data_IF_837600175944
#
_entry.id   IF_837600175944
#
_cell.length_a   1.000
_cell.length_b   1.000
_cell.length_c   1.000
_cell.angle_alpha   90.00
_cell.angle_beta   90.00
_cell.angle_gamma   90.00
#
_symmetry.space_group_name_H-M   'P 1'
#
loop_
_entity.id
_entity.type
_entity.pdbx_description
1 polymer ?
#
# COMPACT_ATOMS: atom_id res chain seq x y z
N UNK A 1 13.96 13.71 -8.38
CA UNK A 1 12.99 12.83 -8.82
C UNK A 1 12.21 12.56 -7.52
N UNK A 2 11.17 12.84 -7.16
CA UNK A 2 10.24 12.54 -6.30
C UNK A 2 10.18 11.29 -5.98
N UNK A 3 10.09 10.16 -6.44
CA UNK A 3 9.45 9.03 -6.20
C UNK A 3 8.26 8.72 -6.02
N UNK A 4 7.22 9.08 -4.96
CA UNK A 4 6.01 8.95 -4.66
C UNK A 4 4.81 9.82 -5.36
N UNK A 5 5.18 10.85 -5.91
CA UNK A 5 4.05 11.37 -6.99
C UNK A 5 3.58 11.95 -6.33
N UNK A 6 3.30 12.58 -5.15
CA UNK A 6 2.48 13.40 -4.25
C UNK A 6 1.72 14.77 -4.95
N UNK A 7 0.39 14.52 -5.52
CA UNK A 7 -0.11 15.54 -6.20
C UNK A 7 -0.99 16.09 -5.08
N UNK A 8 -1.32 15.83 -3.81
CA UNK A 8 -1.74 16.72 -2.55
C UNK A 8 -1.57 16.87 -1.90
N UNK A 9 -1.28 17.61 -0.74
CA UNK A 9 -1.09 17.25 0.33
C UNK A 9 -1.58 16.49 1.77
N UNK A 10 -0.72 15.58 1.58
CA UNK A 10 -1.11 14.14 2.25
C UNK A 10 -1.40 14.88 3.75
N UNK A 11 -0.84 15.48 4.76
CA UNK A 11 -1.33 16.42 6.01
C UNK A 11 -2.69 16.48 6.14
N UNK A 12 -2.91 16.53 4.89
CA UNK A 12 -5.24 16.74 4.94
C UNK A 12 -5.62 15.45 5.12
N UNK A 13 -4.75 14.59 5.27
CA UNK A 13 -5.53 12.80 5.43
C UNK A 13 -4.71 12.20 6.43
N UNK A 14 -4.41 13.57 7.40
CA UNK A 14 -3.38 12.40 8.35
C UNK A 14 -2.47 11.54 8.23
N UNK A 15 -1.59 11.86 7.15
CA UNK A 15 0.05 11.23 6.71
C UNK A 15 0.92 12.34 6.65
N UNK A 16 2.37 11.93 7.30
CA UNK A 16 3.04 12.50 6.89
C UNK A 16 3.52 13.43 5.66
N UNK A 17 4.18 14.56 5.28
CA UNK A 17 4.63 15.27 4.92
C UNK A 17 5.51 14.57 3.98
N UNK A 18 4.92 14.70 2.61
CA UNK A 18 6.26 13.92 1.39
C UNK A 18 5.90 15.72 0.43
N UNK A 19 6.75 15.68 -0.25
CA UNK A 19 7.00 17.49 -1.30
C UNK A 19 5.86 16.75 -2.19
N UNK A 20 5.07 17.71 -2.15
CA UNK A 20 4.11 17.61 -3.59
C UNK A 20 5.14 17.79 -4.88
N UNK A 21 4.19 17.65 -5.83
CA UNK A 21 4.87 17.80 -7.37
C UNK A 21 5.08 19.13 -7.60
N UNK A 22 3.87 19.94 -7.47
CA UNK A 22 3.70 21.04 -7.52
C UNK A 22 4.37 22.02 -6.96
N UNK A 23 4.81 21.85 -5.43
CA UNK A 23 5.49 22.58 -4.76
C UNK A 23 7.28 22.74 -5.20
N UNK A 24 7.79 21.34 -5.89
CA UNK A 24 8.85 21.91 -6.71
C UNK A 24 8.81 22.14 -8.16
N UNK A 25 7.64 22.24 -8.83
CA UNK A 25 7.79 23.07 -9.60
C UNK A 25 7.18 24.47 -9.51
N UNK A 26 6.78 25.06 -8.42
CA UNK A 26 6.91 26.54 -7.85
C UNK A 26 7.58 26.97 -7.33
N UNK A 27 9.12 26.50 -6.55
CA UNK A 27 10.42 26.38 -6.13
C UNK A 27 11.31 26.62 -7.18
N UNK A 28 11.11 26.39 -8.81
CA UNK A 28 11.92 26.54 -9.97
C UNK A 28 12.35 25.64 -10.31
N UNK A 29 12.05 24.30 -9.97
CA UNK A 29 12.22 22.86 -10.32
C UNK A 29 12.45 23.03 -12.29
N UNK A 30 13.30 22.75 -12.87
CA UNK A 30 12.57 22.59 -14.52
C UNK A 30 11.81 21.33 -14.85
N UNK A 31 12.28 20.19 -14.36
CA UNK A 31 11.89 19.08 -14.90
C UNK A 31 11.62 18.19 -13.41
N UNK A 32 10.24 17.94 -12.84
CA UNK A 32 10.33 16.71 -12.17
C UNK A 32 9.81 14.92 -12.36
N UNK A 33 10.64 14.17 -11.79
CA UNK A 33 9.79 12.67 -12.22
C UNK A 33 9.73 12.28 -11.13
N UNK A 34 8.52 11.48 -11.36
CA UNK A 34 8.15 10.44 -10.13
C UNK A 34 7.11 9.21 -10.97
N UNK A 35 7.14 8.29 -9.92
CA UNK A 35 6.37 7.08 -10.40
C UNK A 35 4.92 7.23 -10.39
N UNK A 36 4.23 6.36 -10.87
CA UNK A 36 2.70 6.47 -11.19
C UNK A 36 1.47 5.17 -10.13
N UNK A 37 2.38 4.45 -9.92
CA UNK A 37 2.72 3.25 -9.27
C UNK A 37 2.85 3.02 -7.78
N UNK A 38 3.30 4.09 -7.19
CA UNK A 38 3.24 4.66 -5.59
C UNK A 38 2.25 5.19 -5.11
N UNK A 39 2.29 6.20 -4.20
CA UNK A 39 1.17 6.53 -3.87
C UNK A 39 0.42 7.28 -4.82
N UNK A 40 0.90 8.06 -6.00
CA UNK A 40 -0.49 8.13 -6.97
C UNK A 40 -0.90 7.09 -7.31
N UNK A 41 -0.94 5.68 -6.96
CA UNK A 41 -1.94 4.54 -6.95
C UNK A 41 -2.28 4.61 -8.57
N UNK A 42 -1.52 4.55 -9.47
CA UNK A 42 -1.81 4.40 -10.59
C UNK A 42 -0.90 2.77 -11.01
N UNK A 43 -1.01 2.66 -13.03
CA UNK A 43 -0.39 2.13 -13.06
C UNK A 43 1.57 1.98 -13.02
N UNK A 44 2.21 1.01 -13.16
CA UNK A 44 3.50 1.48 -13.70
C UNK A 44 3.91 2.19 -14.41
N UNK A 45 4.56 3.35 -14.20
CA UNK A 45 4.67 4.75 -15.17
C UNK A 45 5.55 5.57 -14.99
N UNK A 46 6.53 5.74 -15.67
CA UNK A 46 7.33 7.37 -15.55
C UNK A 46 6.36 8.64 -15.78
N UNK A 47 6.29 9.45 -14.90
CA UNK A 47 5.52 11.11 -15.16
C UNK A 47 6.75 11.64 -14.84
N UNK A 48 6.91 12.74 -16.01
CA UNK A 48 7.83 13.84 -16.17
C UNK A 48 6.91 14.98 -16.18
N UNK A 49 7.32 15.94 -15.35
CA UNK A 49 6.59 17.02 -15.70
C UNK A 49 7.39 18.52 -15.52
N UNK A 50 7.15 19.60 -15.90
CA UNK A 50 8.44 20.65 -16.00
C UNK A 50 8.10 21.62 -17.38
N UNK A 51 8.77 22.55 -17.22
CA UNK A 51 8.74 23.58 -18.36
C UNK A 51 9.01 23.16 -20.09
N UNK A 52 7.82 23.70 -20.54
CA UNK A 52 7.90 22.96 -22.12
C UNK A 52 8.85 22.95 -22.60
N UNK A 53 9.74 23.78 -22.87
CA UNK A 53 11.10 23.57 -23.30
C UNK A 53 11.98 22.20 -23.27
N UNK A 54 12.22 21.65 -21.81
CA UNK A 54 12.82 21.00 -21.17
C UNK A 54 12.13 19.40 -22.00
N UNK A 55 10.35 19.75 -22.01
CA UNK A 55 9.83 18.34 -22.23
C UNK A 55 9.38 17.79 -23.60
N UNK A 56 9.90 19.36 -24.12
CA UNK A 56 9.86 18.84 -25.76
C UNK A 56 10.97 18.21 -26.16
N UNK A 57 12.20 18.55 -25.62
CA UNK A 57 13.66 18.12 -26.12
C UNK A 57 13.07 16.47 -25.39
N UNK A 58 12.98 16.47 -24.59
CA UNK A 58 12.60 14.87 -24.14
C UNK A 58 11.96 13.90 -24.78
N UNK A 59 10.72 14.58 -25.40
CA UNK A 59 9.78 14.26 -26.06
C UNK A 59 9.95 13.35 -27.87
N UNK A 60 11.35 14.38 -28.14
CA UNK A 60 11.83 13.88 -29.03
C UNK A 60 13.15 13.26 -29.00
N UNK A 61 13.63 12.59 -28.05
CA UNK A 61 14.69 11.57 -27.86
C UNK A 61 13.98 10.33 -28.12
N UNK A 62 15.12 9.93 -29.22
CA UNK A 62 14.57 8.17 -30.14
C UNK A 62 14.59 7.27 -28.58
N UNK A 63 15.01 7.41 -27.54
CA UNK A 63 14.44 6.47 -26.06
C UNK A 63 13.09 6.68 -25.86
N UNK A 64 12.27 7.59 -26.26
CA UNK A 64 10.82 7.69 -26.10
C UNK A 64 9.94 6.74 -26.88
N UNK A 65 10.71 5.71 -28.01
CA UNK A 65 9.99 4.96 -28.55
C UNK A 65 9.66 3.75 -28.06
N UNK A 66 11.27 3.21 -27.36
CA UNK A 66 11.53 2.15 -26.47
C UNK A 66 10.68 2.38 -24.69
N UNK A 67 10.38 3.75 -25.04
CA UNK A 67 10.15 4.18 -23.16
C UNK A 67 8.37 4.01 -23.04
N UNK A 68 7.65 4.18 -24.51
CA UNK A 68 6.50 4.48 -24.66
C UNK A 68 5.43 3.48 -23.79
N UNK A 69 4.78 3.93 -22.93
CA UNK A 69 3.89 3.18 -22.57
C UNK A 69 2.78 2.51 -23.38
N UNK A 70 2.43 1.13 -23.26
CA UNK A 70 1.32 0.87 -23.53
C UNK A 70 -0.31 1.17 -23.39
N UNK A 71 -1.12 0.81 -24.27
CA UNK A 71 -3.16 1.90 -23.75
C UNK A 71 -3.15 1.25 -22.72
N UNK A 72 -3.11 0.56 -21.96
CA UNK A 72 -4.03 0.37 -20.66
C UNK A 72 -3.15 1.06 -19.76
N UNK A 73 -1.93 0.83 -19.72
CA UNK A 73 -0.86 2.15 -18.75
C UNK A 73 -1.55 3.58 -18.96
N UNK A 74 -1.73 4.25 -20.35
CA UNK A 74 -2.65 5.50 -20.58
C UNK A 74 -4.24 5.09 -19.73
N UNK A 75 -5.05 4.57 -20.11
CA UNK A 75 -6.20 4.46 -19.54
C UNK A 75 -6.41 4.33 -18.24
N UNK A 76 -5.24 3.29 -17.25
CA UNK A 76 -5.66 3.13 -16.02
C UNK A 76 -4.67 4.39 -15.55
N UNK A 77 -4.15 5.06 -16.04
CA UNK A 77 -3.39 6.08 -15.48
C UNK A 77 -4.16 7.22 -15.55
N UNK A 78 -5.10 7.98 -16.57
CA UNK A 78 -5.73 8.82 -17.05
C UNK A 78 -6.85 8.32 -15.63
N UNK A 79 -8.29 6.96 -15.71
CA UNK A 79 -8.89 6.74 -14.79
C UNK A 79 -8.46 7.26 -13.26
N UNK A 80 -7.07 6.92 -13.00
CA UNK A 80 -6.84 7.07 -11.81
C UNK A 80 -6.40 8.60 -11.04
N UNK A 81 -5.86 9.77 -12.38
CA UNK A 81 -5.89 11.15 -12.27
C UNK A 81 -6.95 11.56 -12.28
N UNK A 82 -8.21 11.00 -12.99
CA UNK A 82 -9.30 11.74 -12.87
C UNK A 82 -9.97 11.44 -11.08
N UNK A 83 -9.70 10.44 -10.31
CA UNK A 83 -10.04 10.29 -9.20
C UNK A 83 -9.17 11.81 -8.04
N UNK A 84 -8.56 12.55 -8.43
CA UNK A 84 -7.82 13.56 -7.55
C UNK A 84 -8.56 14.72 -8.38
N UNK A 85 -9.65 14.82 -9.37
CA UNK A 85 -10.35 16.03 -9.62
C UNK A 85 -12.01 15.86 -8.24
N UNK A 86 -12.03 15.12 -7.85
CA UNK A 86 -13.41 14.46 -6.54
C UNK A 86 -12.85 14.48 -5.05
N UNK A 87 -12.16 15.99 -4.59
CA UNK A 87 -10.89 15.55 -3.86
C UNK A 87 -12.02 14.98 -2.46
N UNK A 88 -13.23 15.62 -2.16
CA UNK A 88 -14.20 15.13 -1.32
C UNK A 88 -14.51 13.30 -1.59
N UNK A 89 -14.40 13.05 -2.58
CA UNK A 89 -14.60 11.37 -2.12
C UNK A 89 -13.27 10.90 -2.44
N UNK A 90 -12.25 11.62 -2.68
CA UNK A 90 -11.10 10.54 -3.14
C UNK A 90 -10.58 9.50 -2.22
N UNK A 91 -10.33 9.69 -0.69
CA UNK A 91 -9.96 8.93 -0.08
C UNK A 91 -10.87 7.44 0.20
N UNK A 92 -12.45 7.74 -0.15
CA UNK A 92 -12.84 6.37 -0.17
C UNK A 92 -12.67 5.70 -1.47
N UNK A 93 -12.86 6.12 -2.50
CA UNK A 93 -12.37 6.02 -4.17
C UNK A 93 -10.87 5.12 -4.64
N UNK A 94 -9.79 6.09 -3.91
CA UNK A 94 -8.56 5.39 -4.21
C UNK A 94 -7.91 4.87 -2.98
N UNK A 95 -7.56 3.21 -3.62
CA UNK A 95 -7.19 2.37 -3.31
C UNK A 95 -6.23 2.54 -2.06
N UNK A 96 -5.17 3.29 -2.45
CA UNK A 96 -3.82 3.18 -2.03
C UNK A 96 -4.12 4.57 -0.58
N UNK A 97 -4.81 5.89 -1.19
CA UNK A 97 -5.01 6.74 -0.32
C UNK A 97 -6.00 5.85 0.94
N UNK A 98 -6.63 5.36 0.37
CA UNK A 98 -7.39 4.82 1.65
C UNK A 98 -7.16 3.60 2.56
N UNK A 99 -6.23 3.50 2.59
CA UNK A 99 -5.54 2.18 3.17
C UNK A 99 -4.80 2.89 4.04
N UNK A 100 -3.77 3.85 3.25
CA UNK A 100 -2.61 4.87 4.24
C UNK A 100 -3.59 5.26 5.02
N UNK A 101 -4.34 6.22 4.52
CA UNK A 101 -5.44 7.27 5.68
C UNK A 101 -6.45 6.41 6.78
N UNK A 102 -6.61 4.70 6.80
CA UNK A 102 -7.22 4.46 7.64
C UNK A 102 -6.68 4.88 9.15
N UNK A 103 -7.96 6.02 10.19
CA UNK A 103 -7.54 5.66 11.46
C UNK A 103 -7.16 4.15 12.37
N UNK A 104 -6.10 4.05 12.93
CA UNK A 104 -5.77 3.36 13.99
C UNK A 104 -6.60 2.78 14.56
N UNK A 105 -7.29 3.37 15.22
CA UNK A 105 -8.78 2.98 15.79
C UNK A 105 -9.66 1.85 14.93
N UNK A 106 -9.81 2.17 13.68
CA UNK A 106 -10.32 1.17 12.84
C UNK A 106 -10.00 -0.38 12.28
N UNK A 107 -8.75 0.35 12.20
CA UNK A 107 -7.81 -1.07 12.38
C UNK A 107 -7.85 -2.05 13.22
N UNK A 108 -7.83 -1.79 14.51
CA UNK A 108 -8.20 -2.45 15.91
C UNK A 108 -9.54 -2.67 16.11
N UNK A 109 -10.50 -2.04 15.30
CA UNK A 109 -11.60 -2.54 15.49
C UNK A 109 -12.18 -3.51 14.69
N UNK A 110 -11.52 -3.30 13.55
CA UNK A 110 -11.70 -4.70 12.63
C UNK A 110 -10.43 -6.13 12.98
N UNK A 111 -9.43 -5.72 13.62
CA UNK A 111 -8.90 -6.67 14.44
C UNK A 111 -9.39 -7.52 15.20
N UNK A 112 -10.23 -6.65 16.36
CA UNK A 112 -11.03 -7.19 17.21
C UNK A 112 -12.41 -8.14 16.94
N UNK A 113 -12.75 -7.54 15.57
CA UNK A 113 -13.71 -8.96 15.15
C UNK A 113 -13.48 -9.87 14.86
N UNK A 114 -12.02 -9.65 14.31
CA UNK A 114 -11.13 -10.76 13.64
C UNK A 114 -11.04 -12.22 14.17
N UNK A 115 -10.42 -11.32 15.91
CA UNK A 115 -10.08 -12.66 16.92
C UNK A 115 -11.12 -13.10 17.80
N UNK A 116 -12.34 -12.06 17.67
CA UNK A 116 -13.37 -12.92 18.36
C UNK A 116 -14.40 -14.21 17.13
N UNK A 117 -13.84 -13.92 16.14
CA UNK A 117 -14.48 -15.26 15.24
C UNK A 117 -13.22 -15.96 15.40
N UNK A 118 -11.90 -15.78 15.44
CA UNK A 118 -10.92 -16.98 15.74
C UNK A 118 -11.04 -17.53 17.19
N UNK A 119 -11.43 -16.99 18.32
CA UNK A 119 -11.23 -17.43 19.41
C UNK A 119 -12.50 -18.50 19.83
N UNK A 120 -13.59 -18.40 18.90
CA UNK A 120 -14.74 -19.06 18.61
C UNK A 120 -14.02 -20.68 17.73
N UNK A 121 -12.46 -20.78 17.39
CA UNK A 121 -12.37 -21.73 16.91
C UNK A 121 -11.15 -22.54 17.85
N UNK A 122 -10.80 -24.07 17.66
CA UNK A 122 -10.11 -24.79 18.35
C UNK A 122 -8.49 -24.26 17.35
N UNK A 123 -7.67 -23.52 17.26
CA UNK A 123 -6.28 -23.53 16.49
C UNK A 123 -5.04 -24.22 17.50
N UNK A 124 -4.09 -24.50 16.68
CA UNK A 124 -2.85 -25.05 17.33
C UNK A 124 -1.65 -23.90 17.19
N UNK A 125 -2.47 -22.35 17.73
CA UNK A 125 -1.60 -21.18 17.54
C UNK A 125 -2.19 -20.48 18.13
N UNK A 126 -1.34 -19.32 19.28
CA UNK A 126 -1.62 -18.16 19.81
C UNK A 126 -1.83 -17.26 18.68
N UNK A 127 -2.91 -16.98 18.93
CA UNK A 127 -2.75 -15.30 17.85
C UNK A 127 -3.16 -14.19 18.59
N UNK A 128 -2.83 -12.80 18.67
CA UNK A 128 -2.73 -11.70 19.29
C UNK A 128 -2.83 -10.53 18.69
N UNK A 129 -3.65 -9.52 18.57
CA UNK A 129 -4.02 -7.89 18.04
C UNK A 129 -2.57 -7.39 18.90
N UNK A 130 -1.79 -6.61 17.37
CA UNK A 130 -0.91 -5.90 18.50
C UNK A 130 -0.51 -4.44 17.68
N UNK A 131 -0.12 -3.47 18.15
CA UNK A 131 0.76 -2.48 17.16
C UNK A 131 1.93 -2.97 16.61
N UNK A 132 1.68 -2.16 15.45
CA UNK A 132 2.58 -2.76 14.32
C UNK A 132 2.81 -0.97 13.77
N UNK A 133 3.87 -1.53 12.56
CA UNK A 133 4.01 0.14 12.20
C UNK A 133 4.32 -0.48 10.54
N UNK A 134 3.70 -0.10 9.44
CA UNK A 134 3.19 -0.36 7.94
C UNK A 134 4.44 0.69 7.53
N UNK A 135 4.57 0.55 5.75
CA UNK A 135 5.97 1.65 5.69
C UNK A 135 4.85 1.10 4.37
N UNK A 136 4.74 2.63 3.96
CA UNK A 136 4.76 2.87 2.36
C UNK A 136 5.77 2.91 1.29
N UNK A 137 6.13 1.92 0.39
CA UNK A 137 6.67 1.81 -0.70
C UNK A 137 7.66 0.80 -0.86
N UNK A 138 8.45 0.71 -1.77
CA UNK A 138 9.15 -0.57 -1.94
C UNK A 138 11.06 -0.80 -1.68
N UNK A 139 11.15 -0.05 -0.88
CA UNK A 139 12.19 0.20 -0.45
C UNK A 139 13.66 1.24 -0.77
N UNK A 140 13.13 2.07 -1.70
CA UNK A 140 14.04 2.91 -1.58
C UNK A 140 13.47 4.50 -1.47
N UNK A 141 12.69 4.74 -0.17
CA UNK A 141 13.09 6.15 0.48
C UNK A 141 11.45 5.72 1.42
N UNK A 142 12.13 4.99 2.60
CA UNK A 142 11.13 4.52 3.99
C UNK A 142 10.85 6.11 4.39
N UNK A 143 10.06 7.03 4.14
CA UNK A 143 9.95 8.53 4.31
C UNK A 143 9.40 8.26 5.68
N UNK A 144 8.07 7.35 5.82
CA UNK A 144 7.86 6.97 7.40
C UNK A 144 7.14 6.03 7.97
N UNK A 145 7.28 5.73 9.02
CA UNK A 145 6.74 4.51 9.69
C UNK A 145 5.32 4.91 10.14
N UNK A 146 4.05 3.91 9.25
CA UNK A 146 2.72 4.95 9.82
C UNK A 146 2.21 3.97 10.79
N UNK A 147 1.81 4.32 12.35
CA UNK A 147 0.93 3.67 12.95
C UNK A 147 -0.25 2.36 12.59
N UNK A 148 0.03 1.52 12.94
CA UNK A 148 -0.83 0.67 13.02
C UNK A 148 -1.27 -0.74 13.63
N UNK A 149 -1.90 -1.76 13.19
CA UNK A 149 -2.56 -3.25 13.94
C UNK A 149 -2.03 -3.85 13.09
N UNK A 150 -1.41 -5.17 13.61
CA UNK A 150 -1.48 -6.51 13.06
C UNK A 150 -2.17 -7.49 14.04
N UNK A 151 -1.73 -8.75 13.19
CA UNK A 151 -2.29 -9.77 13.97
C UNK A 151 -0.68 -10.82 14.01
N UNK A 152 -0.56 -10.90 15.34
CA UNK A 152 0.80 -11.37 15.42
C UNK A 152 0.12 -13.35 16.14
N UNK A 153 0.45 -14.01 15.23
CA UNK A 153 0.66 -15.45 15.18
C UNK A 153 1.67 -16.45 15.80
N UNK A 154 1.91 -16.87 16.84
CA UNK A 154 2.64 -18.09 17.11
C UNK A 154 2.29 -19.38 17.07
N UNK A 155 2.82 -19.93 15.88
CA UNK A 155 2.50 -21.89 15.52
C UNK A 155 2.90 -22.76 16.99
N UNK A 156 2.08 -23.39 17.80
CA UNK A 156 2.57 -24.10 18.76
C UNK A 156 3.20 -25.81 17.89
N UNK A 157 3.64 -25.79 16.68
CA UNK A 157 4.03 -26.38 16.03
C UNK A 157 4.85 -25.97 14.49
N UNK A 158 5.70 -26.67 14.40
CA UNK A 158 6.02 -26.47 12.79
C UNK A 158 6.87 -24.96 12.76
N UNK A 159 6.93 -24.26 13.93
CA UNK A 159 7.82 -23.25 13.27
C UNK A 159 6.96 -22.03 12.69
N UNK A 160 7.33 -20.67 13.06
CA UNK A 160 6.91 -19.49 12.14
C UNK A 160 7.41 -19.38 10.49
N UNK A 161 8.40 -20.32 10.06
CA UNK A 161 8.44 -20.15 9.00
C UNK A 161 7.45 -21.42 8.27
N UNK A 162 7.41 -22.29 8.75
CA UNK A 162 6.75 -23.39 8.46
C UNK A 162 5.25 -22.98 8.35
N UNK A 163 4.72 -22.21 9.11
CA UNK A 163 3.44 -21.42 9.05
C UNK A 163 3.58 -20.32 7.55
N UNK A 164 4.54 -19.04 7.53
CA UNK A 164 4.98 -18.84 6.78
C UNK A 164 4.35 -18.83 5.18
N UNK A 165 5.01 -20.04 4.81
CA UNK A 165 5.29 -21.03 4.01
C UNK A 165 4.02 -21.65 3.43
N UNK A 166 3.20 -22.03 4.45
CA UNK A 166 2.10 -22.69 4.37
C UNK A 166 0.88 -21.68 3.74
N UNK A 167 1.16 -20.32 4.48
CA UNK A 167 -0.22 -19.35 3.99
C UNK A 167 0.22 -18.69 2.90
N UNK A 168 1.52 -18.83 2.49
CA UNK A 168 1.83 -18.56 1.19
C UNK A 168 1.52 -19.20 -0.02
N UNK A 169 2.21 -20.56 -0.24
CA UNK A 169 1.39 -21.64 -0.92
C UNK A 169 -0.23 -21.70 -0.99
N UNK A 170 -1.11 -21.31 0.09
CA UNK A 170 -2.46 -21.80 0.05
C UNK A 170 -2.84 -20.66 -0.92
N UNK A 171 -4.75 -21.36 -1.10
CA UNK A 171 -5.52 -20.64 -1.65
C UNK A 171 -6.50 -19.62 -1.30
N UNK A 172 -6.15 -18.80 -1.10
CA UNK A 172 -5.97 -17.48 -2.16
C UNK A 172 -4.79 -17.62 -0.32
N UNK A 173 -3.45 -16.89 -1.43
CA UNK A 173 -2.36 -17.04 -0.63
C UNK A 173 -2.23 -15.60 0.22
N UNK A 174 -2.15 -16.07 1.46
CA UNK A 174 -2.05 -15.03 2.72
C UNK A 174 -0.36 -15.05 2.91
N UNK A 175 -0.17 -13.09 2.64
CA UNK A 175 1.30 -12.89 2.77
C UNK A 175 1.51 -12.28 3.71
N UNK A 176 2.68 -12.52 4.60
CA UNK A 176 2.95 -11.42 5.77
C UNK A 176 4.31 -11.42 6.18
N UNK A 177 4.84 -11.01 7.67
CA UNK A 177 6.43 -10.84 7.55
C UNK A 177 6.93 -11.89 8.72
N UNK A 178 7.68 -11.85 9.03
CA UNK A 178 8.37 -12.95 10.11
C UNK A 178 9.55 -11.83 11.18
N UNK A 179 9.08 -11.38 12.13
CA UNK A 179 10.08 -11.11 12.96
C UNK A 179 10.03 -11.21 14.76
N UNK A 180 10.83 -11.63 14.90
CA UNK A 180 11.11 -11.95 16.67
C UNK A 180 10.08 -13.85 16.52
N UNK A 181 10.31 -14.38 15.90
CA UNK A 181 9.75 -15.95 16.06
C UNK A 181 8.21 -15.79 16.16
N UNK A 182 7.89 -14.59 15.80
CA UNK A 182 5.99 -14.63 14.77
C UNK A 182 6.00 -14.26 13.82
N UNK A 183 4.67 -14.55 12.94
CA UNK A 183 4.19 -13.82 11.89
C UNK A 183 2.92 -12.84 11.90
N UNK A 184 3.50 -12.33 11.51
CA UNK A 184 2.38 -10.64 11.62
C UNK A 184 1.59 -10.69 9.79
N UNK A 185 0.16 -10.22 10.34
CA UNK A 185 -0.23 -10.07 9.08
C UNK A 185 -0.59 -8.43 9.31
N UNK A 186 -0.24 -7.20 9.24
CA UNK A 186 -0.69 -6.28 9.32
C UNK A 186 -2.15 -5.88 8.65
N UNK A 187 -3.11 -5.10 9.44
CA UNK A 187 -4.58 -4.92 9.08
C UNK A 187 -4.87 -3.80 7.63
N UNK A 188 -3.58 -2.88 8.05
CA UNK A 188 -3.66 -1.97 6.83
C UNK A 188 -3.89 -2.23 5.56
N UNK A 189 -3.36 -3.31 4.77
CA UNK A 189 -3.19 -3.90 3.45
C UNK A 189 -4.36 -4.77 3.28
N UNK A 190 -5.32 -5.53 4.58
CA UNK A 190 -6.18 -5.83 4.40
C UNK A 190 -7.61 -5.59 4.06
N UNK A 191 -8.31 -5.59 2.99
CA UNK A 191 -9.70 -4.78 2.63
C UNK A 191 -10.71 -5.90 3.28
N UNK A 192 -11.43 -4.77 3.73
CA UNK A 192 -12.93 -5.13 4.42
C UNK A 192 -13.09 -6.28 3.72
N UNK A 193 -13.92 -6.66 2.37
CA UNK A 193 -14.42 -7.38 1.74
C UNK A 193 -13.23 -8.86 1.95
N UNK A 194 -12.07 -8.88 2.73
CA UNK A 194 -11.11 -10.17 2.32
C UNK A 194 -10.71 -10.25 3.62
N UNK A 195 -11.85 -10.13 4.89
CA UNK A 195 -12.04 -10.78 6.39
C UNK A 195 -12.68 -12.19 5.86
N UNK A 196 -13.61 -12.46 5.48
CA UNK A 196 -14.15 -13.95 5.98
C UNK A 196 -12.74 -15.03 5.19
N UNK A 197 -12.72 -14.55 4.08
CA UNK A 197 -11.64 -15.45 2.99
C UNK A 197 -10.08 -15.27 4.11
N UNK A 198 -9.50 -14.34 4.87
CA UNK A 198 -8.54 -14.15 5.69
C UNK A 198 -9.10 -15.23 6.85
N UNK A 199 -9.88 -14.79 7.32
CA UNK A 199 -10.71 -15.88 8.33
C UNK A 199 -10.53 -17.11 8.13
N UNK A 200 -11.14 -17.78 7.40
CA UNK A 200 -11.01 -19.10 6.50
C UNK A 200 -10.03 -19.33 6.55
N UNK A 201 -9.29 -19.05 5.51
CA UNK A 201 -7.43 -19.01 5.74
C UNK A 201 -6.92 -19.52 6.69
N UNK A 202 -6.85 -18.61 7.76
CA UNK A 202 -6.30 -18.86 8.83
C UNK A 202 -6.33 -20.04 10.28
N UNK A 203 -7.92 -20.29 9.80
CA UNK A 203 -8.26 -21.22 10.50
C UNK A 203 -8.13 -22.65 9.76
N UNK A 204 -8.21 -22.80 8.32
CA UNK A 204 -7.60 -23.94 7.80
C UNK A 204 -5.74 -24.31 7.60
N UNK A 205 -5.46 -22.81 7.89
CA UNK A 205 -3.70 -23.43 8.53
C UNK A 205 -3.10 -23.67 9.52
N UNK A 206 -4.31 -23.28 10.79
CA UNK A 206 -3.66 -23.09 12.05
C UNK A 206 -4.50 -24.39 12.81
N UNK A 207 -5.07 -24.95 12.38
CA UNK A 207 -6.08 -26.44 12.47
C UNK A 207 -4.44 -27.40 12.80
#
# INVERSE_FOLDING_TARGET
DLGGGILLDLQTFGLPYEPVVRESIELGTDVVTFSGDKVLGGPQSGIIVGRREYIQKIKKNPLMRALRCDKLTYALLEATLRTFLHRSSLVQRHPVLRMLSEPVERLRERGEALMQKLSATKLQASVELTESEAQAGSGTLPLEKLPSVALAIRPQKGGVNSLARRLRTGSPPVIGYVQNDLFFIDLRTILPQEFDILLQRLVETLR
#
